data_IF_272365297746
#
_entry.id   IF_272365297746
#
_cell.length_a   1.000
_cell.length_b   1.000
_cell.length_c   1.000
_cell.angle_alpha   90.00
_cell.angle_beta   90.00
_cell.angle_gamma   90.00
#
_symmetry.space_group_name_H-M   'P 1'
#
loop_
_entity.id
_entity.type
_entity.pdbx_description
1 polymer ?
#
# COMPACT_ATOMS: atom_id res chain seq x y z
N UNK A 1 -4.95 -38.51 39.87
CA UNK A 1 -4.03 -38.09 39.34
C UNK A 1 -5.14 -37.88 37.73
N UNK A 2 -6.02 -36.82 37.93
CA UNK A 2 -6.47 -36.91 36.60
C UNK A 2 -4.84 -36.11 35.48
N UNK A 3 -5.93 -36.50 34.18
CA UNK A 3 -4.72 -36.09 32.58
C UNK A 3 -4.59 -34.33 32.71
N UNK A 4 -3.30 -33.99 31.99
CA UNK A 4 -3.41 -32.98 31.56
C UNK A 4 -3.81 -32.38 30.68
N UNK A 5 -4.91 -31.79 30.11
CA UNK A 5 -5.61 -31.73 29.02
C UNK A 5 -4.57 -30.31 28.31
N UNK A 6 -3.85 -30.39 26.81
CA UNK A 6 -3.07 -29.60 26.43
C UNK A 6 -3.98 -29.01 25.40
N UNK A 7 -4.03 -27.34 25.77
CA UNK A 7 -4.73 -26.74 25.26
C UNK A 7 -4.03 -25.96 24.18
N UNK A 8 -4.62 -26.49 23.26
CA UNK A 8 -3.72 -26.14 21.69
C UNK A 8 -3.40 -24.39 21.68
N UNK A 9 -2.30 -24.30 20.62
CA UNK A 9 -1.83 -22.68 21.00
C UNK A 9 -2.71 -22.20 20.16
N UNK A 10 -3.55 -22.57 19.02
CA UNK A 10 -4.34 -22.03 18.27
C UNK A 10 -5.05 -21.77 18.95
N UNK A 11 -6.08 -22.32 20.14
CA UNK A 11 -6.68 -21.67 20.93
C UNK A 11 -6.48 -20.26 21.55
N UNK A 12 -5.27 -20.03 22.00
CA UNK A 12 -4.55 -19.39 22.93
C UNK A 12 -4.33 -17.75 22.10
N UNK A 13 -4.37 -17.79 20.58
CA UNK A 13 -4.15 -16.69 20.25
C UNK A 13 -5.40 -16.17 19.42
N UNK A 14 -6.87 -16.64 19.86
CA UNK A 14 -7.92 -16.18 19.85
C UNK A 14 -8.20 -15.55 20.54
N UNK A 15 -8.01 -16.44 21.90
CA UNK A 15 -8.91 -15.81 23.28
C UNK A 15 -8.30 -14.61 23.76
N UNK A 16 -6.72 -14.09 23.45
CA UNK A 16 -6.26 -12.58 23.80
C UNK A 16 -6.67 -11.26 22.49
N UNK A 17 -7.23 -12.17 21.39
CA UNK A 17 -7.99 -10.89 20.67
C UNK A 17 -8.94 -10.22 21.60
N UNK A 18 -9.62 -11.53 22.21
CA UNK A 18 -11.21 -11.62 22.27
C UNK A 18 -11.35 -10.25 23.81
N UNK A 19 -10.31 -10.51 24.89
CA UNK A 19 -10.21 -9.99 25.88
C UNK A 19 -9.79 -8.18 25.63
N UNK A 20 -9.30 -7.61 24.57
CA UNK A 20 -9.12 -6.47 24.34
C UNK A 20 -10.43 -5.66 23.57
N UNK A 21 -11.26 -7.14 23.17
CA UNK A 21 -12.93 -5.85 23.17
C UNK A 21 -13.56 -5.66 24.62
N UNK A 22 -13.59 -6.75 25.29
CA UNK A 22 -14.31 -6.47 26.30
C UNK A 22 -14.28 -5.33 27.40
N UNK A 23 -13.37 -4.82 27.29
CA UNK A 23 -12.66 -3.91 28.88
C UNK A 23 -13.23 -2.41 28.27
N UNK A 24 -14.64 -2.63 27.89
CA UNK A 24 -15.83 -0.95 28.10
C UNK A 24 -17.02 -1.42 29.08
N UNK A 25 -16.12 -1.17 30.49
CA UNK A 25 -17.42 -0.42 31.56
C UNK A 25 -17.75 0.47 32.14
N UNK A 26 -18.36 1.66 31.66
CA UNK A 26 -19.08 2.40 32.75
C UNK A 26 -18.07 3.44 33.27
N UNK A 27 -17.63 3.97 32.62
CA UNK A 27 -17.12 5.49 33.80
C UNK A 27 -16.81 6.46 32.58
N UNK A 28 -17.52 7.26 32.17
CA UNK A 28 -17.26 8.88 31.64
C UNK A 28 -15.92 9.63 32.05
N UNK A 29 -14.99 8.60 31.77
CA UNK A 29 -13.51 9.49 31.53
C UNK A 29 -13.01 9.53 30.04
N UNK A 30 -13.62 10.38 29.60
CA UNK A 30 -12.80 10.94 28.10
C UNK A 30 -11.47 10.45 28.02
N UNK A 31 -11.23 9.69 27.44
CA UNK A 31 -10.28 8.99 26.92
C UNK A 31 -9.70 9.92 26.40
N UNK A 32 -8.83 11.38 27.18
CA UNK A 32 -8.78 11.75 26.38
C UNK A 32 -7.64 11.49 25.17
N UNK A 33 -8.38 11.88 24.06
CA UNK A 33 -7.79 11.38 22.73
C UNK A 33 -6.71 12.12 22.74
N UNK A 34 -5.50 11.31 22.60
CA UNK A 34 -4.32 12.02 22.38
C UNK A 34 -3.99 12.35 21.15
N UNK A 35 -4.11 13.67 20.61
CA UNK A 35 -4.02 14.49 19.67
C UNK A 35 -2.86 14.42 19.41
N UNK A 36 -1.97 14.19 18.59
CA UNK A 36 -0.40 14.44 17.53
C UNK A 36 -0.75 14.99 17.08
N UNK A 37 -0.32 16.50 17.15
CA UNK A 37 0.28 17.52 15.92
C UNK A 37 0.85 16.42 14.48
N UNK A 38 -0.26 16.46 13.79
CA UNK A 38 0.26 16.00 12.29
C UNK A 38 2.38 16.71 12.22
N UNK A 39 2.44 15.36 11.51
CA UNK A 39 4.47 15.79 11.29
C UNK A 39 4.18 16.39 9.58
N UNK A 40 5.19 17.26 9.99
CA UNK A 40 5.72 18.09 8.57
C UNK A 40 5.48 17.30 7.56
N UNK A 41 4.84 17.13 6.34
CA UNK A 41 5.02 17.10 4.91
C UNK A 41 5.93 17.46 4.08
N UNK A 42 6.98 17.20 3.31
CA UNK A 42 7.87 17.78 2.40
C UNK A 42 7.54 17.21 1.42
N UNK A 43 7.31 18.78 0.36
CA UNK A 43 7.04 18.24 -1.33
C UNK A 43 8.28 18.44 -2.11
N UNK A 44 8.20 17.24 -2.38
CA UNK A 44 10.17 17.01 -3.44
C UNK A 44 9.61 17.11 -4.35
N UNK A 45 10.29 17.47 -5.48
CA UNK A 45 10.23 17.79 -6.96
C UNK A 45 11.84 17.16 -7.54
N UNK A 46 11.35 15.97 -8.18
CA UNK A 46 12.72 14.97 -8.28
C UNK A 46 12.82 14.69 -9.63
N UNK A 47 13.88 14.76 -10.82
CA UNK A 47 14.18 14.06 -12.27
C UNK A 47 14.10 12.55 -12.30
N UNK A 48 12.75 12.03 -13.05
CA UNK A 48 12.44 10.42 -13.11
C UNK A 48 13.11 9.72 -13.81
N UNK A 49 13.90 8.89 -14.18
CA UNK A 49 14.86 8.97 -15.48
C UNK A 49 13.96 7.79 -16.06
N UNK A 50 13.10 7.46 -15.77
CA UNK A 50 12.29 5.99 -16.15
C UNK A 50 11.11 6.97 -17.12
N UNK A 51 10.60 8.13 -16.17
CA UNK A 51 9.53 8.71 -16.83
C UNK A 51 9.81 10.21 -17.77
N UNK A 52 11.85 10.61 -18.11
CA UNK A 52 12.04 11.29 -18.57
C UNK A 52 11.54 12.68 -18.19
N UNK A 53 11.04 13.21 -16.75
CA UNK A 53 10.67 14.23 -16.25
C UNK A 53 10.63 14.50 -14.98
N UNK A 54 10.40 15.88 -14.63
CA UNK A 54 9.97 16.10 -13.19
C UNK A 54 8.62 15.00 -12.49
N UNK A 55 8.95 14.76 -11.61
CA UNK A 55 7.73 13.96 -10.41
C UNK A 55 8.03 14.50 -9.07
N UNK A 56 7.04 14.49 -8.53
CA UNK A 56 6.64 14.79 -6.93
C UNK A 56 6.48 13.35 -6.42
N UNK A 57 6.73 13.85 -4.93
CA UNK A 57 6.34 12.90 -3.70
C UNK A 57 6.70 13.53 -2.56
N UNK A 58 5.83 12.88 -1.70
CA UNK A 58 5.79 13.62 -0.13
C UNK A 58 6.26 12.57 0.29
N UNK A 59 7.11 13.40 1.62
CA UNK A 59 7.98 12.83 2.48
C UNK A 59 8.13 13.28 4.00
N UNK A 60 7.22 12.62 4.68
CA UNK A 60 7.17 12.59 6.49
C UNK A 60 8.40 11.76 6.54
N UNK A 61 9.05 12.72 7.51
CA UNK A 61 9.94 12.23 8.75
C UNK A 61 10.09 12.08 9.77
N UNK A 62 10.21 10.88 10.43
CA UNK A 62 10.05 10.32 12.07
C UNK A 62 10.27 11.65 13.07
N UNK A 63 9.79 12.07 14.02
CA UNK A 63 10.19 12.59 15.32
C UNK A 63 11.54 12.47 15.85
N UNK A 64 12.21 13.60 16.12
CA UNK A 64 13.46 13.45 16.20
C UNK A 64 14.72 12.99 15.10
N UNK A 65 14.07 12.89 13.70
CA UNK A 65 14.89 12.89 12.50
C UNK A 65 15.83 13.48 12.84
N UNK A 66 16.05 14.61 12.91
CA UNK A 66 16.90 15.62 12.93
C UNK A 66 17.81 15.27 14.25
N UNK A 67 17.64 14.81 15.02
CA UNK A 67 18.58 15.05 16.08
C UNK A 67 19.18 13.20 16.24
N UNK A 68 18.95 12.75 15.94
CA UNK A 68 19.34 11.42 15.26
C UNK A 68 20.43 11.08 14.14
N UNK A 69 21.38 9.79 14.20
CA UNK A 69 22.17 9.56 13.22
C UNK A 69 21.48 8.09 12.94
N UNK A 70 20.70 7.84 13.44
CA UNK A 70 20.52 6.15 13.25
C UNK A 70 19.61 6.22 11.74
N UNK A 71 19.80 4.85 11.31
CA UNK A 71 18.74 4.73 9.80
C UNK A 71 16.90 3.86 10.44
N UNK A 72 16.63 4.73 9.54
CA UNK A 72 14.95 4.18 9.76
C UNK A 72 14.13 3.41 8.53
N UNK A 73 13.13 2.59 8.63
CA UNK A 73 12.70 1.88 7.57
C UNK A 73 11.71 2.95 6.98
N UNK A 74 11.21 2.68 5.49
CA UNK A 74 10.28 2.45 4.87
C UNK A 74 9.31 2.21 4.23
N UNK A 75 8.11 3.14 4.93
CA UNK A 75 7.06 2.92 4.39
C UNK A 75 6.77 3.51 3.19
N UNK A 76 6.74 3.05 1.54
CA UNK A 76 5.93 3.73 0.44
C UNK A 76 4.45 3.06 0.34
N UNK A 77 4.11 4.51 0.00
CA UNK A 77 2.28 4.62 0.17
C UNK A 77 1.54 4.68 -1.61
N UNK A 78 1.13 4.08 -2.16
CA UNK A 78 0.40 4.27 -3.24
C UNK A 78 -1.20 4.48 -3.26
N UNK A 79 -1.06 5.78 -4.27
CA UNK A 79 -2.32 6.25 -4.04
C UNK A 79 -3.47 6.10 -4.87
N UNK A 80 -4.44 5.97 -5.04
CA UNK A 80 -6.28 5.21 -5.48
C UNK A 80 -5.99 6.10 -7.08
N UNK A 81 -6.83 5.57 -7.90
CA UNK A 81 -7.24 6.06 -9.15
C UNK A 81 -7.90 7.63 -9.29
N UNK A 82 -7.41 8.47 -10.21
CA UNK A 82 -7.94 9.58 -9.92
C UNK A 82 -7.22 11.02 -8.51
N UNK A 83 -6.43 10.31 -7.88
CA UNK A 83 -5.82 10.54 -6.92
C UNK A 83 -4.73 11.03 -6.90
N UNK A 84 -3.64 11.41 -6.15
CA UNK A 84 -2.06 11.89 -6.36
C UNK A 84 -1.70 11.80 -4.94
N UNK A 85 -0.18 11.99 -4.78
CA UNK A 85 0.72 12.14 -3.47
C UNK A 85 0.41 12.85 -2.36
N UNK A 86 -1.04 13.46 -2.72
CA UNK A 86 -1.19 14.02 -1.45
C UNK A 86 -2.96 13.60 -0.44
N UNK A 87 -3.01 12.49 -1.28
CA UNK A 87 -4.09 11.30 -0.89
C UNK A 87 -3.64 11.45 0.20
N UNK A 88 -3.14 10.91 0.74
CA UNK A 88 -2.64 10.33 2.58
C UNK A 88 -2.32 11.51 3.31
N UNK A 89 -2.52 12.75 3.18
CA UNK A 89 -2.23 13.82 3.50
C UNK A 89 -3.86 13.97 4.58
N UNK A 90 -4.69 13.29 3.64
CA UNK A 90 -6.17 14.01 3.69
C UNK A 90 -6.88 12.52 5.07
N UNK A 91 -6.35 11.56 4.80
CA UNK A 91 -6.52 9.90 5.46
C UNK A 91 -6.05 10.17 6.51
N UNK A 92 -4.79 11.40 7.23
CA UNK A 92 -4.86 11.41 8.41
C UNK A 92 -3.66 10.06 8.92
N UNK A 93 -2.43 10.45 7.83
CA UNK A 93 -1.63 9.82 7.92
C UNK A 93 -0.34 10.68 8.48
N UNK A 94 0.15 11.91 8.45
CA UNK A 94 0.42 12.93 9.01
C UNK A 94 0.38 12.64 10.77
N UNK A 95 -0.86 12.23 11.37
CA UNK A 95 -1.03 12.77 12.70
C UNK A 95 -0.88 11.05 12.88
N UNK A 96 -0.95 9.86 12.52
CA UNK A 96 -0.44 8.80 12.80
C UNK A 96 1.01 8.12 12.46
N UNK A 97 1.30 8.72 12.22
CA UNK A 97 2.84 8.36 11.84
C UNK A 97 3.55 9.10 13.29
N UNK A 98 3.29 9.55 13.87
CA UNK A 98 4.23 10.20 15.58
C UNK A 98 3.92 9.08 15.94
N UNK A 99 3.87 7.51 16.08
CA UNK A 99 3.79 6.45 17.01
C UNK A 99 4.79 5.74 16.04
N UNK A 100 5.29 5.86 14.57
CA UNK A 100 6.41 5.05 14.71
C UNK A 100 7.32 5.76 14.40
N UNK A 101 8.89 4.51 14.42
CA UNK A 101 10.06 5.88 13.85
C UNK A 101 10.18 4.81 12.40
N UNK A 102 9.55 5.45 11.84
CA UNK A 102 9.87 5.26 10.29
C UNK A 102 10.32 6.77 9.52
N UNK A 103 9.94 6.05 8.28
CA UNK A 103 10.12 7.54 6.91
C UNK A 103 8.28 6.94 6.26
N UNK A 104 7.98 8.21 5.87
CA UNK A 104 6.76 7.39 4.53
C UNK A 104 7.12 8.44 3.45
N UNK A 105 6.54 7.28 2.37
CA UNK A 105 6.38 8.54 1.30
C UNK A 105 5.37 7.99 0.21
N UNK A 106 4.83 9.42 -0.34
CA UNK A 106 3.97 9.09 -0.77
C UNK A 106 4.14 9.36 -2.52
N UNK A 107 3.94 8.31 -3.24
CA UNK A 107 4.31 8.44 -4.31
C UNK A 107 3.60 9.02 -4.92
N UNK A 108 3.47 9.88 -6.31
CA UNK A 108 2.72 9.91 -7.61
C UNK A 108 3.09 9.10 -8.56
N UNK A 109 2.22 8.86 -9.19
CA UNK A 109 2.17 7.92 -10.76
C UNK A 109 1.06 8.28 -11.70
N UNK A 110 0.15 9.18 -11.14
CA UNK A 110 -1.09 9.72 -12.02
C UNK A 110 -1.66 8.67 -12.12
N UNK A 111 -2.61 8.42 -13.24
CA UNK A 111 -3.74 7.40 -13.84
C UNK A 111 -2.66 6.24 -14.17
N UNK A 112 -1.70 5.78 -14.08
CA UNK A 112 -1.10 5.09 -14.88
C UNK A 112 -1.17 3.52 -14.21
N UNK A 113 -1.59 2.79 -12.90
CA UNK A 113 -1.96 1.94 -12.42
C UNK A 113 -0.72 0.71 -11.74
N UNK A 114 -0.05 1.41 -11.85
CA UNK A 114 1.41 1.44 -11.54
C UNK A 114 2.54 0.61 -12.36
N UNK A 115 2.20 0.56 -13.77
CA UNK A 115 2.52 -0.51 -14.39
C UNK A 115 3.23 0.51 -15.47
N UNK A 116 4.30 -0.25 -16.18
CA UNK A 116 5.22 0.18 -17.04
C UNK A 116 4.12 -0.15 -18.68
N UNK A 117 3.81 1.04 -19.17
CA UNK A 117 3.06 0.73 -20.22
C UNK A 117 3.47 0.27 -21.30
N UNK A 118 3.08 -0.51 -21.95
CA UNK A 118 3.46 -1.87 -23.55
C UNK A 118 3.82 -0.87 -24.26
N UNK A 119 3.01 0.31 -24.58
CA UNK A 119 3.21 1.43 -26.07
C UNK A 119 2.96 3.22 -24.85
N UNK A 120 4.04 3.68 -25.04
CA UNK A 120 3.64 5.11 -24.42
C UNK A 120 3.77 5.97 -26.01
N UNK A 121 3.27 6.98 -25.89
CA UNK A 121 2.79 8.51 -27.17
C UNK A 121 4.29 8.56 -27.38
N UNK A 122 4.50 8.91 -28.58
CA UNK A 122 5.88 9.41 -29.23
C UNK A 122 6.17 10.40 -28.17
N UNK A 123 7.44 10.75 -27.53
CA UNK A 123 8.27 11.61 -27.08
C UNK A 123 7.79 11.88 -25.25
N UNK A 124 7.13 10.26 -25.15
CA UNK A 124 6.95 10.11 -23.68
C UNK A 124 7.37 9.10 -23.28
N UNK A 125 7.38 9.11 -21.93
CA UNK A 125 8.28 7.31 -21.12
C UNK A 125 7.36 7.08 -20.06
N UNK A 126 6.49 6.13 -19.97
CA UNK A 126 5.62 5.51 -18.91
C UNK A 126 5.81 4.52 -18.21
N UNK A 127 7.01 4.52 -17.95
CA UNK A 127 7.73 3.11 -17.17
C UNK A 127 7.41 3.53 -15.90
N UNK A 128 6.06 3.53 -15.33
CA UNK A 128 5.96 4.07 -13.80
C UNK A 128 5.87 2.87 -12.67
N UNK A 129 6.29 1.37 -13.10
CA UNK A 129 6.55 0.08 -12.21
C UNK A 129 8.31 1.04 -12.12
N UNK A 130 8.86 1.19 -12.86
CA UNK A 130 10.68 1.52 -12.84
C UNK A 130 10.50 3.01 -11.90
N UNK A 131 9.90 3.54 -11.99
CA UNK A 131 9.77 4.93 -11.42
C UNK A 131 9.61 4.71 -10.15
N UNK A 132 8.44 3.77 -9.39
CA UNK A 132 8.21 3.28 -7.97
C UNK A 132 9.34 2.26 -7.72
N UNK A 133 10.41 1.60 -7.95
CA UNK A 133 11.14 1.03 -7.89
C UNK A 133 12.43 0.93 -7.83
N UNK A 134 12.84 1.98 -8.90
CA UNK A 134 13.98 1.99 -8.89
C UNK A 134 14.19 3.95 -8.77
N UNK A 135 13.75 4.48 -9.46
CA UNK A 135 13.87 6.52 -8.85
C UNK A 135 13.23 6.80 -8.01
N UNK A 136 12.20 6.49 -7.52
CA UNK A 136 11.95 6.79 -6.05
C UNK A 136 12.34 6.33 -5.13
N UNK A 137 12.55 4.82 -4.77
CA UNK A 137 13.56 4.22 -3.68
C UNK A 137 15.31 4.64 -4.31
N UNK A 138 16.04 4.92 -4.92
CA UNK A 138 16.95 5.47 -4.82
C UNK A 138 17.45 6.65 -4.56
N UNK A 139 16.53 7.76 -5.15
CA UNK A 139 16.35 9.02 -4.44
C UNK A 139 15.87 9.13 -2.85
N UNK A 140 15.02 8.78 -2.66
CA UNK A 140 14.87 8.30 -0.82
C UNK A 140 16.14 7.42 -0.50
N UNK A 141 16.74 6.38 -0.44
CA UNK A 141 18.14 5.99 -0.15
C UNK A 141 19.19 6.87 -0.22
N UNK A 142 19.46 7.52 -0.96
CA UNK A 142 20.12 8.73 -1.11
C UNK A 142 19.94 9.75 -0.17
N UNK A 143 18.73 10.33 -0.09
CA UNK A 143 18.57 11.65 0.50
C UNK A 143 18.40 11.51 1.64
N UNK A 144 18.08 10.63 2.01
CA UNK A 144 17.39 10.41 3.82
C UNK A 144 18.27 9.03 4.16
N UNK A 145 18.24 8.77 5.67
CA UNK A 145 18.86 7.86 6.58
C UNK A 145 18.10 6.48 6.32
N UNK A 146 18.00 5.57 5.46
CA UNK A 146 17.21 4.68 5.14
C UNK A 146 17.68 3.59 5.50
N UNK A 147 16.94 2.58 5.89
CA UNK A 147 17.61 0.67 5.75
C UNK A 147 17.60 0.38 4.50
N UNK A 148 18.39 0.69 3.59
CA UNK A 148 18.42 0.44 2.20
C UNK A 148 18.34 -0.74 1.70
N UNK A 149 17.69 -1.54 2.03
CA UNK A 149 17.12 -2.88 1.94
C UNK A 149 15.93 -2.93 2.15
N UNK A 150 15.45 -5.28 1.68
CA UNK A 150 14.07 -5.46 1.90
C UNK A 150 13.64 -5.36 3.10
N UNK A 151 14.65 -5.54 4.08
CA UNK A 151 14.21 -5.71 5.91
C UNK A 151 13.70 -4.05 5.77
N UNK A 152 14.07 -3.67 5.72
CA UNK A 152 13.73 -2.26 5.97
C UNK A 152 12.70 -1.27 5.08
N UNK A 153 11.90 -1.80 4.04
CA UNK A 153 11.40 -1.58 3.05
C UNK A 153 9.98 -2.50 3.09
N UNK A 154 8.57 -1.62 2.87
CA UNK A 154 6.92 -2.10 2.87
C UNK A 154 6.64 -0.61 2.02
N UNK A 155 5.61 -1.53 1.31
CA UNK A 155 4.55 -0.45 0.28
C UNK A 155 3.42 -0.94 0.76
N UNK A 156 2.41 -0.05 0.65
CA UNK A 156 1.16 -0.22 1.02
C UNK A 156 0.24 0.78 0.09
N UNK A 157 -1.15 0.45 -0.22
CA UNK A 157 -1.85 1.60 -1.29
C UNK A 157 -3.23 1.30 -0.94
N UNK A 158 -3.83 2.22 -1.37
CA UNK A 158 -5.39 2.16 -1.56
C UNK A 158 -6.22 2.03 -2.93
N UNK A 159 -7.10 1.12 -3.08
CA UNK A 159 -7.68 0.91 -4.45
C UNK A 159 -6.96 0.71 -5.89
N UNK A 160 -6.42 2.18 -6.78
CA UNK A 160 -5.54 1.50 -8.00
C UNK A 160 -4.26 1.06 -6.81
N UNK A 161 -3.92 2.07 -6.22
CA UNK A 161 -2.56 1.97 -5.21
C UNK A 161 -2.40 0.35 -4.52
N UNK A 162 -3.78 -0.10 -4.14
CA UNK A 162 -3.62 -1.49 -3.12
C UNK A 162 -3.56 -2.38 -4.40
N UNK A 163 -3.71 -2.25 -5.42
CA UNK A 163 -3.09 -2.99 -7.25
C UNK A 163 -1.66 -3.14 -6.87
N UNK A 164 -1.64 -1.42 -7.12
CA UNK A 164 -0.10 -1.23 -7.40
C UNK A 164 0.96 -2.02 -6.59
N UNK A 165 0.94 -1.81 -5.30
CA UNK A 165 1.38 -2.23 -3.93
C UNK A 165 1.52 -3.64 -4.09
N UNK A 166 0.43 -4.86 -4.11
CA UNK A 166 0.49 -5.93 -4.22
C UNK A 166 1.20 -6.39 -5.57
N UNK A 167 1.04 -5.97 -6.99
CA UNK A 167 1.98 -6.33 -8.29
C UNK A 167 2.95 -5.83 -8.30
N UNK A 168 3.57 -4.83 -7.53
CA UNK A 168 5.06 -4.07 -7.31
C UNK A 168 5.85 -5.23 -6.42
N UNK A 169 5.23 -5.60 -5.05
CA UNK A 169 5.84 -6.40 -4.32
C UNK A 169 5.84 -7.57 -4.38
N UNK A 170 4.76 -7.89 -5.48
CA UNK A 170 4.77 -9.43 -5.76
C UNK A 170 5.56 -9.29 -7.12
N UNK A 171 6.27 -8.53 -7.66
CA UNK A 171 7.23 -8.72 -8.98
C UNK A 171 8.58 -8.45 -8.29
N UNK A 172 8.71 -7.89 -7.66
CA UNK A 172 10.16 -7.27 -6.89
C UNK A 172 9.94 -8.27 -5.36
N UNK A 173 9.85 -9.02 -5.51
CA UNK A 173 10.07 -9.81 -3.64
C UNK A 173 11.56 -9.46 -3.08
N UNK A 174 12.01 -8.89 -3.66
CA UNK A 174 14.03 -9.07 -3.09
C UNK A 174 13.63 -7.27 -2.90
N UNK A 175 12.25 -6.09 -2.96
CA UNK A 175 12.52 -4.90 -2.48
C UNK A 175 11.78 -4.66 -1.34
N UNK A 176 10.68 -5.56 -1.10
CA UNK A 176 9.75 -4.71 0.24
C UNK A 176 9.43 -6.76 0.84
N UNK A 177 9.89 -6.26 2.09
CA UNK A 177 9.29 -7.50 3.37
C UNK A 177 7.91 -6.98 3.62
N UNK A 178 6.95 -6.10 2.94
CA UNK A 178 5.65 -6.58 3.69
C UNK A 178 5.16 -5.58 2.46
N UNK A 179 3.85 -5.80 2.07
CA UNK A 179 3.15 -5.14 1.08
C UNK A 179 1.63 -5.33 1.87
N UNK A 180 0.80 -4.57 1.57
CA UNK A 180 -0.50 -4.48 2.38
C UNK A 180 -1.35 -3.59 0.77
N UNK A 181 -2.51 -3.71 0.71
CA UNK A 181 -3.60 -3.65 0.41
C UNK A 181 -4.85 -2.80 0.75
N UNK A 182 -5.41 -1.81 0.53
CA UNK A 182 -6.94 -1.55 1.00
C UNK A 182 -8.09 -1.32 0.30
N UNK A 183 -9.09 -1.77 0.33
CA UNK A 183 -9.72 -2.35 -1.10
C UNK A 183 -8.91 -2.15 -2.39
N UNK A 184 -8.44 -2.70 -2.86
CA UNK A 184 -7.68 -2.94 -3.89
C UNK A 184 -8.09 -3.52 -5.10
N UNK A 185 -7.91 -2.98 -6.16
CA UNK A 185 -8.49 -3.36 -7.16
C UNK A 185 -8.16 -4.42 -7.92
N UNK A 186 -8.07 -5.96 -7.13
CA UNK A 186 -6.60 -6.58 -7.81
C UNK A 186 -6.78 -7.21 -9.22
N UNK A 187 -8.48 -7.44 -9.79
CA UNK A 187 -9.12 -8.39 -10.53
C UNK A 187 -8.96 -7.15 -11.51
N UNK A 188 -8.34 -6.12 -11.39
CA UNK A 188 -8.20 -5.20 -12.71
C UNK A 188 -7.65 -5.82 -14.29
N UNK A 189 -6.32 -6.12 -13.61
CA UNK A 189 -5.60 -6.77 -15.15
C UNK A 189 -6.16 -7.78 -15.41
N UNK A 190 -7.08 -8.65 -14.45
CA UNK A 190 -7.40 -10.08 -15.71
C UNK A 190 -8.81 -9.60 -16.07
N UNK A 191 -9.59 -8.06 -15.69
CA UNK A 191 -10.26 -7.70 -16.58
C UNK A 191 -9.94 -6.94 -18.11
N UNK A 192 -8.78 -6.54 -17.96
CA UNK A 192 -8.59 -5.71 -18.93
C UNK A 192 -7.63 -7.18 -20.10
N UNK A 193 -7.33 -7.82 -19.91
CA UNK A 193 -7.20 -9.01 -20.45
C UNK A 193 -8.66 -10.00 -21.44
N UNK A 194 -9.30 -9.74 -20.56
CA UNK A 194 -10.88 -10.10 -21.14
C UNK A 194 -11.10 -9.44 -22.32
N UNK A 195 -10.96 -8.29 -22.02
CA UNK A 195 -11.42 -6.97 -22.94
C UNK A 195 -10.30 -6.95 -24.01
N UNK A 196 -8.92 -7.30 -24.03
CA UNK A 196 -8.14 -7.61 -24.78
C UNK A 196 -8.23 -8.69 -25.89
N UNK A 197 -8.76 -9.97 -25.38
CA UNK A 197 -9.38 -11.75 -25.72
C UNK A 197 -10.77 -10.91 -26.28
N UNK A 198 -11.60 -9.86 -26.69
CA UNK A 198 -12.36 -9.69 -27.10
C UNK A 198 -12.34 -8.76 -28.56
N UNK A 199 -11.04 -8.47 -28.44
CA UNK A 199 -10.21 -7.39 -29.36
C UNK A 199 -11.17 -5.90 -29.04
N UNK A 200 -11.48 -5.52 -27.85
CA UNK A 200 -11.80 -4.53 -27.32
C UNK A 200 -10.48 -3.72 -26.47
N UNK A 201 -10.43 -2.27 -26.44
CA UNK A 201 -9.06 -1.38 -25.80
C UNK A 201 -9.48 -1.38 -24.18
N UNK A 202 -7.94 -1.53 -23.71
CA UNK A 202 -8.20 -2.06 -22.14
C UNK A 202 -8.64 -0.24 -21.96
N UNK A 203 -9.20 -0.63 -20.56
CA UNK A 203 -9.70 1.07 -19.78
C UNK A 203 -8.59 1.44 -18.93
N UNK A 204 -8.13 2.63 -18.42
CA UNK A 204 -7.62 3.11 -17.77
C UNK A 204 -8.40 4.16 -16.69
N UNK A 205 -9.49 5.13 -17.26
CA UNK A 205 -10.08 5.25 -16.60
C UNK A 205 -11.70 5.44 -16.93
N UNK A 206 -12.72 4.67 -16.19
CA UNK A 206 -14.15 4.65 -16.99
C UNK A 206 -14.49 6.13 -16.92
N UNK A 207 -15.38 6.16 -18.05
CA UNK A 207 -16.44 7.68 -17.98
C UNK A 207 -16.87 8.10 -16.99
N UNK A 208 -17.43 7.05 -15.67
CA UNK A 208 -17.94 7.46 -14.57
C UNK A 208 -17.27 8.60 -13.77
N UNK A 209 -15.99 7.73 -13.73
CA UNK A 209 -14.98 8.03 -12.51
C UNK A 209 -14.35 9.72 -12.91
N UNK A 210 -14.51 10.03 -14.08
CA UNK A 210 -13.97 10.97 -14.70
C UNK A 210 -15.25 11.99 -14.38
N UNK A 211 -16.33 11.66 -14.49
CA UNK A 211 -17.33 12.72 -14.24
C UNK A 211 -17.63 13.21 -12.50
N UNK A 212 -17.31 12.33 -11.48
CA UNK A 212 -17.72 11.89 -10.14
C UNK A 212 -16.76 12.81 -9.50
N UNK A 213 -15.28 12.53 -10.03
CA UNK A 213 -14.10 12.86 -9.53
C UNK A 213 -13.78 14.36 -9.79
N UNK A 214 -14.34 15.11 -11.08
CA UNK A 214 -13.97 16.35 -11.18
C UNK A 214 -15.05 17.32 -10.38
N UNK A 215 -15.78 16.66 -9.72
CA UNK A 215 -16.31 17.43 -8.39
C UNK A 215 -15.87 17.23 -7.51
N UNK A 216 -14.81 16.66 -6.97
CA UNK A 216 -14.27 16.46 -5.57
C UNK A 216 -12.82 17.19 -5.67
N UNK A 217 -12.28 16.88 -6.76
CA UNK A 217 -10.46 17.22 -6.59
C UNK A 217 -10.24 18.45 -7.09
N UNK A 218 -11.25 19.34 -7.65
CA UNK A 218 -11.00 20.52 -8.72
C UNK A 218 -10.64 21.75 -7.73
N UNK A 219 -10.24 21.51 -6.88
CA UNK A 219 -9.51 22.81 -6.19
C UNK A 219 -8.02 22.07 -5.22
N UNK A 220 -7.89 21.65 -5.90
CA UNK A 220 -6.05 20.88 -5.45
C UNK A 220 -5.01 21.41 -6.59
N UNK A 221 -4.88 22.58 -7.53
CA UNK A 221 -4.07 23.19 -7.94
C UNK A 221 -2.43 22.34 -7.69
N UNK A 222 -2.11 21.51 -8.43
CA UNK A 222 -0.87 20.94 -8.33
C UNK A 222 -0.03 21.77 -9.38
N UNK A 223 1.19 22.60 -9.34
CA UNK A 223 2.02 22.79 -10.16
C UNK A 223 2.01 21.67 -10.88
N UNK A 224 1.60 21.37 -12.41
CA UNK A 224 2.44 20.15 -13.40
C UNK A 224 0.39 19.29 -13.55
N UNK A 225 0.15 19.33 -12.61
CA UNK A 225 -1.11 18.52 -12.21
C UNK A 225 -2.50 19.00 -11.99
N UNK A 226 -3.07 19.88 -12.95
CA UNK A 226 -4.07 20.66 -13.15
C UNK A 226 -5.60 20.07 -13.08
N UNK A 227 -5.23 18.95 -14.12
CA UNK A 227 -6.70 18.08 -14.46
C UNK A 227 -6.26 16.51 -14.07
N UNK A 228 -7.41 15.66 -14.25
CA UNK A 228 -7.53 14.09 -14.45
C UNK A 228 -7.26 13.65 -15.83
N UNK A 229 -7.55 14.07 -17.34
CA UNK A 229 -6.82 13.84 -18.38
C UNK A 229 -5.45 14.51 -18.30
N UNK A 230 -4.89 15.36 -17.73
CA UNK A 230 -3.48 15.62 -17.82
C UNK A 230 -2.63 14.19 -17.50
N UNK A 231 -3.19 13.94 -16.11
CA UNK A 231 -2.89 12.89 -15.46
C UNK A 231 -2.52 11.88 -15.80
N UNK A 232 -3.44 11.38 -16.84
CA UNK A 232 -3.46 10.37 -17.55
C UNK A 232 -2.22 10.00 -18.69
N UNK A 233 -1.37 9.08 -18.67
CA UNK A 233 -0.45 8.62 -19.40
C UNK A 233 -1.25 8.08 -21.07
N UNK A 234 -0.54 8.89 -21.63
CA UNK A 234 -0.91 8.41 -23.33
C UNK A 234 -0.50 7.73 -24.01
N UNK A 235 -0.87 6.79 -24.70
CA UNK A 235 -0.78 5.43 -25.07
C UNK A 235 -1.54 3.96 -24.99
N UNK A 236 -0.73 2.87 -25.10
CA UNK A 236 -1.82 1.85 -25.10
C UNK A 236 -0.74 1.28 -23.66
N UNK A 237 -1.66 1.17 -22.24
CA UNK A 237 -1.48 0.26 -21.42
C UNK A 237 -0.77 -0.70 -21.14
N UNK A 238 -1.59 -2.06 -22.41
CA UNK A 238 -1.25 -3.15 -22.64
C UNK A 238 -2.34 -3.61 -23.91
N UNK A 239 -1.25 -4.13 -25.32
CA UNK A 239 -1.69 -4.19 -26.52
C UNK A 239 -1.99 -5.54 -26.78
N UNK A 240 -1.66 -7.00 -26.14
CA UNK A 240 -2.00 -8.17 -25.95
C UNK A 240 -2.83 -8.43 -24.58
N UNK A 241 -3.26 -9.90 -24.44
CA UNK A 241 -3.60 -10.48 -23.14
C UNK A 241 -2.43 -10.41 -22.03
N UNK A 242 -1.12 -11.10 -23.00
CA UNK A 242 -0.22 -11.30 -22.05
C UNK A 242 0.57 -10.34 -21.54
N UNK A 243 0.40 -8.98 -21.90
CA UNK A 243 0.71 -7.95 -21.21
C UNK A 243 0.37 -7.55 -20.03
N UNK A 244 -1.45 -7.70 -19.76
CA UNK A 244 -2.04 -7.95 -18.85
C UNK A 244 -1.67 -9.12 -17.89
N UNK A 245 -2.03 -10.12 -17.89
CA UNK A 245 -0.95 -11.43 -17.54
C UNK A 245 0.14 -10.90 -16.50
N UNK A 246 1.19 -9.93 -17.52
CA UNK A 246 2.10 -10.06 -16.94
C UNK A 246 2.52 -8.97 -15.49
N UNK A 247 1.26 -8.61 -14.84
CA UNK A 247 0.87 -7.57 -14.34
C UNK A 247 -0.26 -7.87 -13.39
N UNK A 248 -0.43 -9.09 -13.21
CA UNK A 248 -1.67 -9.82 -12.25
C UNK A 248 -1.53 -10.73 -11.27
N UNK A 249 -1.73 -10.13 -10.10
CA UNK A 249 -1.74 -10.25 -8.78
C UNK A 249 -2.13 -11.70 -8.05
N UNK A 250 -2.89 -12.30 -9.31
CA UNK A 250 -3.74 -13.82 -8.88
C UNK A 250 -2.56 -14.67 -9.45
N UNK A 251 -2.09 -14.03 -10.49
CA UNK A 251 -0.66 -15.15 -11.34
C UNK A 251 0.60 -14.87 -10.92
N UNK A 252 0.97 -13.85 -10.29
CA UNK A 252 2.11 -13.25 -9.68
C UNK A 252 2.51 -13.91 -8.56
N UNK A 253 1.70 -14.28 -7.40
CA UNK A 253 1.40 -14.57 -6.46
C UNK A 253 1.64 -16.16 -6.29
N UNK A 254 1.24 -16.71 -7.64
CA UNK A 254 1.77 -18.30 -7.73
C UNK A 254 3.66 -18.76 -7.98
N UNK A 255 3.70 -17.26 -8.69
CA UNK A 255 5.26 -17.52 -9.22
C UNK A 255 6.36 -16.45 -7.98
N UNK A 256 5.81 -16.11 -7.18
CA UNK A 256 7.02 -15.89 -5.86
C UNK A 256 7.19 -17.27 -5.65
N UNK A 257 8.97 -17.13 -5.56
CA UNK A 257 9.25 -18.56 -4.16
C UNK A 257 9.36 -18.86 -2.63
N UNK A 258 8.95 -19.37 -2.27
CA UNK A 258 8.49 -19.43 -0.69
C UNK A 258 9.19 -19.16 0.10
N UNK A 259 10.61 -18.90 0.22
CA UNK A 259 11.44 -18.03 0.94
C UNK A 259 11.66 -16.38 0.60
N UNK A 260 10.82 -15.72 -0.50
CA UNK A 260 10.82 -14.92 -0.91
C UNK A 260 9.39 -13.75 -0.78
N UNK A 261 8.46 -15.05 -0.15
CA UNK A 261 7.18 -14.31 0.07
C UNK A 261 7.20 -12.93 1.26
N UNK A 262 6.79 -11.73 0.66
CA UNK A 262 6.87 -10.43 1.42
C UNK A 262 5.72 -11.16 2.76
N UNK A 263 5.42 -10.50 3.56
CA UNK A 263 3.87 -10.49 4.35
C UNK A 263 3.06 -9.72 3.75
N UNK A 264 2.08 -10.21 3.36
CA UNK A 264 0.63 -10.08 3.10
C UNK A 264 0.15 -9.61 4.01
N UNK A 265 -1.18 -8.00 3.89
CA UNK A 265 -1.51 -7.95 4.28
C UNK A 265 -3.00 -6.92 3.31
N UNK A 266 -4.28 -7.30 4.00
CA UNK A 266 -5.27 -7.62 2.91
C UNK A 266 -6.32 -6.70 3.64
N UNK A 267 -7.33 -5.68 3.46
CA UNK A 267 -8.43 -5.51 3.73
C UNK A 267 -9.53 -4.59 2.93
N UNK A 268 -10.51 -4.67 2.69
CA UNK A 268 -11.99 -3.94 1.89
C UNK A 268 -13.28 -4.07 2.91
N UNK A 269 -13.82 -2.79 3.17
CA UNK A 269 -15.05 -2.55 3.28
C UNK A 269 -15.70 -3.42 2.96
N UNK A 270 -17.17 -3.99 3.75
CA UNK A 270 -18.00 -5.08 3.70
C UNK A 270 -19.09 -4.57 2.43
N UNK A 271 -19.62 -3.06 2.12
CA UNK A 271 -20.07 -2.60 1.40
C UNK A 271 -19.21 -2.04 -0.02
N UNK A 272 -18.01 -2.21 0.45
CA UNK A 272 -17.08 -1.76 -0.74
C UNK A 272 -17.34 -2.53 -2.10
N UNK A 273 -17.93 -2.03 -3.59
CA UNK A 273 -17.70 -2.46 -4.78
C UNK A 273 -16.42 -4.06 -5.06
N UNK A 274 -15.28 -3.69 -4.38
CA UNK A 274 -14.23 -4.33 -4.54
C UNK A 274 -14.06 -5.71 -3.80
N UNK A 275 -15.04 -5.32 -2.94
CA UNK A 275 -14.92 -6.68 -1.67
C UNK A 275 -14.99 -8.24 -1.98
N UNK A 276 -15.42 -8.35 -3.85
CA UNK A 276 -15.40 -9.64 -3.90
C UNK A 276 -14.13 -9.88 -4.48
N UNK A 277 -13.85 -8.92 -5.60
CA UNK A 277 -12.14 -9.31 -5.77
C UNK A 277 -11.36 -9.63 -4.76
N UNK A 278 -11.35 -8.99 -3.47
CA UNK A 278 -10.28 -8.97 -2.17
C UNK A 278 -10.67 -10.30 -2.05
N UNK A 279 -12.28 -11.28 -1.78
CA UNK A 279 -12.37 -12.33 -1.07
C UNK A 279 -11.64 -13.43 -2.14
N UNK A 280 -11.90 -13.33 -3.43
CA UNK A 280 -11.21 -14.04 -4.71
C UNK A 280 -9.97 -14.22 -4.02
N UNK A 281 -9.19 -13.28 -3.87
CA UNK A 281 -7.58 -13.32 -3.88
C UNK A 281 -7.25 -13.95 -2.71
N UNK A 282 -7.98 -13.80 -1.75
CA UNK A 282 -7.64 -14.07 -0.27
C UNK A 282 -8.26 -16.13 -0.19
N UNK A 283 -8.91 -16.91 -1.10
CA UNK A 283 -9.25 -17.33 -1.35
C UNK A 283 -8.04 -18.18 -1.91
N UNK A 284 -7.89 -17.66 -3.27
CA UNK A 284 -6.73 -18.17 -3.89
C UNK A 284 -5.67 -18.67 -2.93
N UNK A 285 -5.07 -17.58 -1.87
CA UNK A 285 -3.80 -17.24 -1.14
C UNK A 285 -3.96 -18.67 0.22
N UNK A 286 -5.76 -18.68 0.33
CA UNK A 286 -5.92 -20.21 1.51
C UNK A 286 -5.57 -21.34 0.62
N UNK A 287 -6.01 -21.51 -0.80
CA UNK A 287 -6.08 -22.61 -1.78
C UNK A 287 -4.89 -23.25 -1.83
N UNK A 288 -3.42 -21.87 -1.94
CA UNK A 288 -2.19 -22.86 -1.82
C UNK A 288 -1.19 -22.54 -0.95
N UNK A 289 -1.88 -22.09 0.19
CA UNK A 289 -1.21 -22.45 1.96
C UNK A 289 0.42 -21.22 1.85
N UNK A 290 -0.54 -20.21 0.95
CA UNK A 290 0.14 -18.64 1.33
C UNK A 290 -0.26 -17.69 2.55
N UNK A 291 0.60 -17.50 3.39
CA UNK A 291 0.30 -16.72 4.25
C UNK A 291 0.16 -14.87 4.49
N UNK A 292 -1.16 -14.90 5.15
CA UNK A 292 -1.52 -13.73 4.86
C UNK A 292 -2.15 -12.69 6.17
N UNK A 293 -2.46 -11.57 6.19
CA UNK A 293 -3.57 -11.15 7.44
C UNK A 293 -4.42 -10.51 6.63
N UNK A 294 -5.82 -10.72 6.99
CA UNK A 294 -6.96 -10.21 5.85
C UNK A 294 -7.70 -9.61 7.31
N UNK A 295 -8.29 -8.14 7.09
CA UNK A 295 -9.75 -7.89 7.78
C UNK A 295 -10.36 -7.64 7.02
N UNK A 296 -12.14 -7.83 7.27
CA UNK A 296 -13.06 -6.87 6.85
C UNK A 296 -13.72 -6.38 7.86
N UNK A 297 -14.33 -5.09 7.58
CA UNK A 297 -14.74 -4.19 8.64
C UNK A 297 -16.20 -3.28 7.69
N UNK A 298 -16.68 -2.93 8.59
CA UNK A 298 -17.97 -1.94 8.16
C UNK A 298 -17.21 -0.26 7.23
N UNK A 299 -18.21 -0.26 5.99
CA UNK A 299 -17.43 0.55 5.12
C UNK A 299 -17.68 0.37 3.71
N UNK A 300 -17.77 1.70 2.87
CA UNK A 300 -17.79 1.31 1.70
C UNK A 300 -15.77 1.94 0.93
N UNK A 301 -15.94 2.34 -0.26
CA UNK A 301 -15.06 2.47 -1.02
C UNK A 301 -14.63 3.92 -0.74
N UNK A 302 -14.03 4.80 0.16
CA UNK A 302 -14.17 5.96 0.65
C UNK A 302 -12.88 6.08 1.92
N UNK A 303 -12.82 7.44 2.59
CA UNK A 303 -11.48 8.19 3.25
C UNK A 303 -11.71 7.59 4.17
N UNK A 304 -12.85 7.58 4.76
CA UNK A 304 -13.45 7.04 6.18
C UNK A 304 -12.87 5.93 6.65
N UNK A 305 -13.04 4.91 5.64
CA UNK A 305 -12.78 3.89 5.70
C UNK A 305 -10.92 3.64 5.58
N UNK A 306 -10.90 4.20 4.17
CA UNK A 306 -9.42 3.94 4.00
C UNK A 306 -8.46 4.57 5.58
N UNK A 307 -8.85 5.73 5.78
CA UNK A 307 -8.43 6.21 7.10
C UNK A 307 -8.00 5.83 8.43
N UNK A 308 -9.24 4.83 8.46
CA UNK A 308 -9.26 4.05 9.79
C UNK A 308 -8.59 2.87 10.09
N UNK A 309 -8.49 1.79 8.65
CA UNK A 309 -7.78 1.03 8.53
C UNK A 309 -6.53 0.70 8.11
N UNK A 310 -5.93 1.89 7.34
CA UNK A 310 -4.27 2.01 7.06
C UNK A 310 -3.52 2.63 8.48
N UNK A 311 -4.26 3.04 9.68
CA UNK A 311 -3.35 2.92 10.51
C UNK A 311 -3.44 2.31 11.19
N UNK A 312 -4.05 0.66 11.05
CA UNK A 312 -3.44 -0.61 11.39
C UNK A 312 -2.71 -1.20 10.41
N UNK A 313 -3.04 -1.09 9.68
CA UNK A 313 -1.91 -1.59 8.56
C UNK A 313 -0.37 -1.08 8.38
N UNK A 314 -0.28 0.08 9.04
CA UNK A 314 0.78 1.09 9.10
C UNK A 314 1.47 0.14 10.44
N UNK A 315 0.89 -0.43 11.75
CA UNK A 315 1.45 -0.32 12.61
C UNK A 315 1.73 -1.82 12.59
N UNK A 316 1.37 -3.11 11.48
CA UNK A 316 1.52 -4.30 10.97
C UNK A 316 2.91 -4.02 10.59
N UNK A 317 3.21 -3.23 9.47
CA UNK A 317 4.08 -3.41 8.61
C UNK A 317 5.29 -2.79 9.11
N UNK A 318 4.88 -1.92 10.46
CA UNK A 318 6.03 -1.44 11.16
C UNK A 318 6.79 -2.20 11.76
N UNK A 319 5.71 -3.20 12.65
CA UNK A 319 6.38 -4.42 13.42
C UNK A 319 6.92 -5.70 12.63
N UNK A 320 6.29 -5.72 11.45
CA UNK A 320 6.97 -6.60 10.57
C UNK A 320 8.73 -6.18 10.00
N UNK A 321 8.45 -4.59 9.54
CA UNK A 321 10.52 -4.17 9.51
C UNK A 321 10.93 -4.77 10.84
N UNK A 322 10.64 -4.27 11.40
CA UNK A 322 11.48 -4.42 12.81
C UNK A 322 11.48 -5.74 13.07
N UNK A 323 10.80 -6.63 12.91
CA UNK A 323 11.40 -8.24 13.27
C UNK A 323 12.41 -8.35 12.09
N UNK A 324 11.91 -7.98 10.64
CA UNK A 324 12.96 -8.60 9.49
C UNK A 324 14.33 -7.71 10.19
N UNK A 325 14.43 -6.69 10.60
CA UNK A 325 15.76 -5.76 11.17
C UNK A 325 16.57 -6.24 11.97
N UNK A 326 15.40 -6.63 13.18
CA UNK A 326 16.19 -6.94 14.57
C UNK A 326 16.15 -7.94 14.66
N UNK A 327 15.33 -9.18 13.90
CA UNK A 327 15.58 -10.95 13.99
C UNK A 327 15.09 -11.27 15.47
N UNK A 328 16.03 -12.17 15.87
CA UNK A 328 16.07 -12.87 17.57
C UNK A 328 16.01 -11.62 18.64
N UNK A 329 16.92 -10.59 18.43
CA UNK A 329 16.81 -9.35 19.56
C UNK A 329 15.27 -9.04 19.52
N UNK A 330 14.75 -8.68 18.27
CA UNK A 330 13.15 -8.36 18.37
C UNK A 330 12.17 -9.32 19.25
N UNK A 331 12.07 -10.49 19.60
CA UNK A 331 11.82 -11.69 20.52
C UNK A 331 12.05 -11.17 21.86
N UNK A 332 13.27 -10.85 22.17
CA UNK A 332 13.56 -10.10 24.01
C UNK A 332 13.39 -9.08 23.99
N UNK A 333 12.54 -7.89 23.43
CA UNK A 333 11.88 -6.88 23.73
C UNK A 333 10.16 -7.26 23.42
N UNK A 334 9.76 -7.99 23.52
CA UNK A 334 8.46 -8.40 23.26
C UNK A 334 7.92 -9.04 24.32
N UNK A 335 7.15 -7.98 25.02
CA UNK A 335 6.74 -7.96 26.73
C UNK A 335 5.72 -9.17 26.90
N UNK A 336 4.91 -9.61 25.87
CA UNK A 336 4.32 -10.66 25.48
C UNK A 336 4.86 -12.05 25.52
N UNK A 337 6.25 -11.91 25.28
CA UNK A 337 7.31 -13.25 25.03
C UNK A 337 7.64 -13.65 26.15
N UNK A 338 7.40 -13.64 27.08
CA UNK A 338 7.85 -14.42 28.52
C UNK A 338 6.40 -14.89 28.99
#
# INVERSE_FOLDING_TARGET
MPPRTELDIKSLVILTIIIILFSCDKGNQELGHIRYDPLPVEDIKFFSESLQRNMHINVILPRGYQDSNIEYPVLYLCHGLTSNYHEFKHVGVPEYLNRFDMIVVMVDVGNSWYVNWTKSKQGQHNNFADHVTKDIINYVDTHYRTIASRKGRAINGISMGGFGAIFLGLSHPDLFCSIASHSGALQWAADQRKLLEQGKKPWVIWEKALLDTVTRYNNIDIEGYSTIPERTPQGQIFVKPEDADAVDPFKLVLEVPKEKFPHIYLDCGIGDGLIKSAREFVDLLIENDIPFQYGQSDGLHEEDYWGRELNISMAVQYAVMLRNIWGKEFERYDPYSQ
#
